data_IF_331331490398
#
_entry.id   IF_331331490398
#
_cell.length_a   1.000
_cell.length_b   1.000
_cell.length_c   1.000
_cell.angle_alpha   90.00
_cell.angle_beta   90.00
_cell.angle_gamma   90.00
#
_symmetry.space_group_name_H-M   'P 1'
#
loop_
_entity.id
_entity.type
_entity.pdbx_description
1 polymer ?
#
# COMPACT_ATOMS: atom_id res chain seq x y z
N UNK A 1 4.59 5.67 26.43
CA UNK A 1 5.00 6.76 25.28
C UNK A 1 5.81 6.08 24.20
N UNK A 2 5.04 5.90 22.86
CA UNK A 2 5.45 5.42 21.93
C UNK A 2 6.15 6.79 20.98
N UNK A 3 7.24 6.98 21.46
CA UNK A 3 8.38 8.13 20.34
C UNK A 3 7.76 8.22 18.99
N UNK A 4 7.69 9.49 18.92
CA UNK A 4 7.37 9.85 17.16
C UNK A 4 8.49 9.54 16.45
N UNK A 5 8.33 8.11 16.03
CA UNK A 5 9.41 7.82 14.95
C UNK A 5 9.59 8.12 13.54
N UNK A 6 9.68 8.93 13.12
CA UNK A 6 9.39 9.19 11.98
C UNK A 6 9.92 8.43 11.16
N UNK A 7 9.36 7.16 10.60
CA UNK A 7 10.48 6.53 9.78
C UNK A 7 10.93 7.06 8.13
N UNK A 8 12.29 6.88 7.89
CA UNK A 8 12.61 7.38 6.45
C UNK A 8 11.92 6.65 5.07
N UNK A 9 11.18 6.84 4.75
CA UNK A 9 10.38 6.38 3.48
C UNK A 9 10.88 6.72 2.49
N UNK A 10 10.70 5.76 0.97
CA UNK A 10 10.79 6.63 -0.66
C UNK A 10 9.43 7.16 -0.74
N UNK A 11 9.76 7.79 -1.64
CA UNK A 11 8.44 8.35 -2.49
C UNK A 11 7.34 6.93 -2.83
N UNK A 12 5.84 7.20 -2.11
CA UNK A 12 5.29 6.37 -3.17
C UNK A 12 5.60 5.99 -4.20
N UNK A 13 5.18 4.72 -4.43
CA UNK A 13 5.24 3.99 -5.87
C UNK A 13 4.09 4.25 -6.76
N UNK A 14 3.89 5.11 -7.46
CA UNK A 14 2.90 5.56 -8.06
C UNK A 14 3.21 5.51 -9.58
N UNK A 15 1.90 5.47 -10.32
CA UNK A 15 2.10 5.10 -11.62
C UNK A 15 2.67 6.50 -12.30
N UNK A 16 3.56 6.42 -13.60
CA UNK A 16 3.51 8.00 -13.81
C UNK A 16 2.84 8.51 -14.19
N UNK A 17 2.87 10.21 -13.60
CA UNK A 17 1.63 11.42 -13.87
C UNK A 17 0.08 11.26 -13.25
N UNK A 18 0.02 10.18 -12.58
CA UNK A 18 -0.90 10.24 -12.01
C UNK A 18 -1.31 10.95 -10.59
N UNK A 19 0.10 11.76 -10.16
CA UNK A 19 -0.12 12.22 -8.89
C UNK A 19 0.61 13.70 -9.72
N UNK A 20 -0.02 14.81 -8.79
CA UNK A 20 -1.15 14.40 -7.90
C UNK A 20 -2.72 14.47 -8.18
N UNK A 21 -2.90 13.45 -7.40
CA UNK A 21 -4.77 13.01 -7.68
C UNK A 21 -5.70 14.48 -7.85
N UNK A 22 -5.27 15.57 -6.78
CA UNK A 22 -5.82 16.86 -7.54
C UNK A 22 -6.29 17.47 -8.99
N UNK A 23 -5.30 17.13 -9.78
CA UNK A 23 -4.94 17.19 -11.01
C UNK A 23 -6.49 17.36 -11.84
N UNK A 24 -7.22 15.92 -11.42
CA UNK A 24 -7.99 15.78 -12.02
C UNK A 24 -9.35 15.46 -10.96
N UNK A 25 -9.17 15.57 -9.43
CA UNK A 25 -10.61 15.93 -9.36
C UNK A 25 -10.43 16.87 -7.99
N UNK A 26 -9.88 17.83 -8.69
CA UNK A 26 -10.50 19.46 -7.69
C UNK A 26 -11.24 20.10 -8.09
N UNK A 27 -12.09 20.18 -9.15
CA UNK A 27 -13.39 20.28 -9.55
C UNK A 27 -14.50 19.48 -9.78
N UNK A 28 -13.97 18.64 -9.36
CA UNK A 28 -15.50 17.17 -9.15
C UNK A 28 -16.23 16.93 -8.15
N UNK A 29 -17.11 17.06 -8.38
CA UNK A 29 -18.19 16.87 -6.66
C UNK A 29 -18.08 15.45 -6.69
N UNK A 30 -17.56 15.58 -4.95
CA UNK A 30 -17.19 14.04 -4.90
C UNK A 30 -18.46 12.98 -4.44
N UNK A 31 -18.41 12.07 -4.71
CA UNK A 31 -19.32 10.66 -4.14
C UNK A 31 -19.10 9.90 -3.72
N UNK A 32 -19.50 9.56 -1.87
CA UNK A 32 -19.34 8.79 -1.52
C UNK A 32 -19.76 7.38 -1.54
N UNK A 33 -21.16 7.31 -2.34
CA UNK A 33 -22.31 6.39 -2.40
C UNK A 33 -21.07 5.47 -3.69
N UNK A 34 -20.98 4.10 -3.06
CA UNK A 34 -20.76 2.81 -3.94
C UNK A 34 -21.30 2.59 -4.71
N UNK A 35 -20.06 2.55 -5.90
CA UNK A 35 -20.81 2.27 -7.43
C UNK A 35 -19.94 1.35 -8.85
N UNK A 36 -20.07 0.96 -9.24
CA UNK A 36 -19.16 0.32 -10.33
C UNK A 36 -18.35 2.12 -11.01
N UNK A 37 -17.56 2.14 -11.61
CA UNK A 37 -16.52 3.06 -12.40
C UNK A 37 -16.98 3.08 -13.57
N UNK A 38 -16.76 3.30 -14.48
CA UNK A 38 -17.42 3.44 -16.06
C UNK A 38 -15.95 4.12 -17.01
N UNK A 39 -15.02 5.55 -16.16
CA UNK A 39 -14.15 6.15 -16.95
C UNK A 39 -13.50 5.92 -16.49
N UNK A 40 -12.61 6.49 -15.22
CA UNK A 40 -11.18 6.19 -14.14
C UNK A 40 -11.53 5.27 -13.54
N UNK A 41 -9.93 4.48 -13.24
CA UNK A 41 -10.15 3.73 -11.98
C UNK A 41 -10.94 2.62 -12.51
N UNK A 42 -11.29 1.60 -13.67
CA UNK A 42 -11.82 0.89 -13.59
C UNK A 42 -11.11 -0.52 -13.96
N UNK A 43 -9.93 -0.46 -14.04
CA UNK A 43 -8.87 -1.60 -13.80
C UNK A 43 -8.55 -1.46 -11.92
N UNK A 44 -8.96 -1.01 -11.36
CA UNK A 44 -8.63 -0.63 -10.07
C UNK A 44 -10.07 -2.17 -9.43
N UNK A 45 -9.14 -2.99 -8.66
CA UNK A 45 -10.58 -4.42 -8.26
C UNK A 45 -9.92 -4.26 -6.85
N UNK A 46 -10.71 -4.47 -5.50
CA UNK A 46 -10.81 -4.70 -3.94
C UNK A 46 -10.75 -6.45 -3.97
N UNK A 47 -11.04 -7.28 -5.20
CA UNK A 47 -11.23 -8.76 -4.71
C UNK A 47 -10.63 -9.18 -3.93
N UNK A 48 -9.25 -9.45 -3.57
CA UNK A 48 -8.85 -9.65 -2.28
C UNK A 48 -8.17 -8.80 -1.27
N UNK A 49 -9.30 -8.19 -1.21
CA UNK A 49 -9.08 -6.90 0.00
C UNK A 49 -10.22 -6.29 0.68
N UNK A 50 -11.33 -7.37 1.03
CA UNK A 50 -12.68 -6.86 1.40
C UNK A 50 -13.59 -6.21 0.60
N UNK A 51 -13.60 -6.40 -0.89
CA UNK A 51 -14.13 -6.01 -1.74
C UNK A 51 -16.02 -5.56 -1.20
N UNK A 52 -16.05 -6.72 -0.40
CA UNK A 52 -17.70 -6.19 -0.35
C UNK A 52 -18.25 -5.21 1.16
N UNK A 53 -17.04 -4.92 1.97
CA UNK A 53 -17.18 -4.10 3.00
C UNK A 53 -16.01 -2.88 2.80
N UNK A 54 -15.44 -2.21 1.90
CA UNK A 54 -14.41 -1.78 1.64
C UNK A 54 -15.10 -0.81 0.39
N UNK A 55 -14.74 0.20 0.80
CA UNK A 55 -14.71 1.44 -0.54
C UNK A 55 -13.54 2.12 -0.41
N UNK A 56 -13.53 3.23 -1.80
CA UNK A 56 -11.93 3.56 -2.17
C UNK A 56 -11.76 4.67 -0.87
N UNK A 57 -12.86 5.64 -0.15
CA UNK A 57 -13.24 6.40 0.59
C UNK A 57 -12.98 6.53 2.04
N UNK A 58 -12.71 4.55 2.25
CA UNK A 58 -12.13 4.21 3.50
C UNK A 58 -10.71 4.35 3.48
N UNK A 59 -9.97 4.41 2.59
CA UNK A 59 -8.95 4.68 2.56
C UNK A 59 -8.28 5.94 2.22
N UNK A 60 -8.90 6.80 0.84
CA UNK A 60 -8.15 7.95 0.50
C UNK A 60 -9.48 9.02 1.17
N UNK A 61 -8.99 10.02 1.26
CA UNK A 61 -9.89 11.11 2.04
C UNK A 61 -10.69 11.78 0.60
N UNK A 62 -12.08 11.99 1.11
CA UNK A 62 -13.21 12.59 0.05
C UNK A 62 -12.80 13.48 -0.54
N UNK A 63 -12.36 14.81 0.38
CA UNK A 63 -12.47 16.07 -0.08
C UNK A 63 -10.42 16.63 -0.84
N UNK A 64 -9.91 15.79 -0.40
CA UNK A 64 -8.16 16.07 -0.98
C UNK A 64 -8.11 14.37 -1.03
N UNK A 65 -7.96 13.86 -2.41
CA UNK A 65 -7.33 12.90 -3.14
C UNK A 65 -6.12 12.44 -2.67
N UNK A 66 -4.95 14.21 -2.88
CA UNK A 66 -3.82 13.66 -2.43
C UNK A 66 -3.26 13.00 -0.91
N UNK A 67 -4.48 13.17 -0.25
CA UNK A 67 -4.34 12.25 1.37
C UNK A 67 -4.92 11.22 1.53
N UNK A 68 -4.38 10.53 2.52
CA UNK A 68 -5.18 9.44 3.03
C UNK A 68 -6.14 9.67 4.21
N UNK A 69 -6.95 8.59 4.31
CA UNK A 69 -7.59 8.84 5.54
C UNK A 69 -7.67 7.89 6.40
N UNK A 70 -7.27 8.22 7.47
CA UNK A 70 -7.46 6.85 9.05
C UNK A 70 -9.08 6.91 9.27
N UNK A 71 -9.27 5.43 9.98
CA UNK A 71 -10.40 5.62 10.76
C UNK A 71 -10.80 6.85 11.73
N UNK A 72 -9.78 7.28 11.89
CA UNK A 72 -10.36 8.53 13.03
C UNK A 72 -10.96 9.76 12.17
N UNK A 73 -10.24 9.63 11.06
CA UNK A 73 -10.79 10.98 10.12
C UNK A 73 -10.02 12.01 9.85
N UNK A 74 -8.51 11.62 10.79
CA UNK A 74 -7.25 12.07 10.34
C UNK A 74 -6.24 11.61 8.72
N UNK A 75 -6.29 12.85 8.24
CA UNK A 75 -5.53 12.83 7.07
C UNK A 75 -4.17 12.73 7.22
N UNK A 76 -3.53 11.68 6.25
CA UNK A 76 -2.14 11.37 6.59
C UNK A 76 -1.48 11.72 4.97
N UNK A 77 -0.57 12.02 4.74
CA UNK A 77 0.35 11.71 3.69
C UNK A 77 0.53 10.33 2.87
N UNK A 78 0.84 9.82 1.83
CA UNK A 78 1.12 8.57 1.55
C UNK A 78 1.58 7.81 1.90
N UNK A 79 3.45 8.75 2.00
CA UNK A 79 4.56 8.23 3.04
C UNK A 79 4.19 7.69 4.26
N UNK A 80 3.05 8.03 4.92
CA UNK A 80 2.74 7.70 5.91
C UNK A 80 1.23 6.52 5.80
N UNK A 81 1.33 5.89 4.84
CA UNK A 81 0.61 4.54 4.42
C UNK A 81 0.51 3.20 5.50
N UNK A 82 1.58 3.77 5.79
CA UNK A 82 2.19 2.30 6.87
C UNK A 82 0.93 2.35 7.95
N UNK A 83 0.56 3.52 8.92
CA UNK A 83 -0.18 4.04 9.75
C UNK A 83 -1.66 3.58 9.30
N UNK A 84 -2.15 3.80 8.03
CA UNK A 84 -3.26 3.69 7.18
C UNK A 84 -3.70 1.47 7.19
N UNK A 85 -2.54 1.21 6.52
CA UNK A 85 -2.26 -0.38 6.77
C UNK A 85 -2.54 -0.69 8.41
N UNK A 86 -1.61 -0.55 9.12
CA UNK A 86 -1.55 -0.98 10.44
C UNK A 86 -3.22 -1.18 11.38
N UNK A 87 -3.89 -0.55 10.78
CA UNK A 87 -5.15 -0.36 11.84
C UNK A 87 -5.92 -1.36 11.72
N UNK A 88 -5.46 -2.40 10.64
CA UNK A 88 -5.96 -3.42 10.48
C UNK A 88 -4.82 -4.74 10.47
N UNK A 89 -3.80 -4.18 9.93
CA UNK A 89 -2.93 -5.27 9.59
C UNK A 89 -1.76 -5.08 10.94
N UNK A 90 -2.33 -5.15 11.72
CA UNK A 90 -1.42 -4.76 13.12
C UNK A 90 -0.26 -5.63 13.52
N UNK A 91 0.07 -6.72 12.96
CA UNK A 91 1.07 -7.96 13.04
C UNK A 91 2.28 -7.34 12.13
N UNK A 92 1.86 -7.12 10.85
CA UNK A 92 2.50 -7.27 9.79
C UNK A 92 3.47 -5.71 9.83
N UNK A 93 2.60 -4.86 10.87
CA UNK A 93 2.67 -3.17 10.90
C UNK A 93 4.15 -3.39 11.44
N UNK A 94 3.48 -4.22 13.11
CA UNK A 94 4.92 -4.29 14.03
C UNK A 94 5.86 -5.30 13.40
N UNK A 95 6.08 -5.73 12.64
CA UNK A 95 7.01 -6.68 12.51
C UNK A 95 7.30 -5.93 11.47
N UNK A 96 7.04 -4.60 10.49
CA UNK A 96 7.66 -3.61 9.98
C UNK A 96 8.30 -2.51 10.24
N UNK A 97 7.91 -2.15 11.57
CA UNK A 97 8.81 -1.37 12.58
C UNK A 97 9.66 -1.46 12.41
N UNK A 98 9.88 -2.92 12.75
CA UNK A 98 11.48 -3.60 13.51
C UNK A 98 12.30 -4.10 12.10
N UNK A 99 11.84 -3.79 11.13
CA UNK A 99 12.26 -4.41 9.80
C UNK A 99 12.26 -6.10 9.59
N UNK A 100 11.41 -6.99 10.25
CA UNK A 100 11.06 -8.02 10.16
C UNK A 100 10.16 -7.58 8.45
N UNK A 101 9.52 -7.77 8.71
CA UNK A 101 8.53 -7.31 7.59
C UNK A 101 8.61 -6.20 6.42
N UNK A 102 8.66 -6.20 5.14
CA UNK A 102 9.22 -5.49 4.26
C UNK A 102 10.81 -5.43 4.05
N UNK A 103 11.17 -4.66 3.21
CA UNK A 103 12.11 -4.13 3.02
C UNK A 103 13.20 -2.96 3.58
N UNK A 104 14.25 -3.34 4.53
CA UNK A 104 15.04 -2.00 4.90
C UNK A 104 16.11 -2.01 4.26
N UNK A 105 16.92 -0.58 3.82
CA UNK A 105 17.67 -0.43 2.88
C UNK A 105 18.01 0.51 3.86
N UNK A 106 20.10 0.99 3.32
CA UNK A 106 20.68 2.26 4.06
C UNK A 106 22.11 1.35 4.61
N UNK A 107 22.07 1.93 5.83
CA UNK A 107 22.85 1.75 6.50
C UNK A 107 22.92 0.44 7.79
N UNK A 108 23.95 -0.13 7.77
CA UNK A 108 23.83 -1.34 9.58
C UNK A 108 23.47 -0.59 10.42
N UNK A 109 24.30 0.77 10.92
CA UNK A 109 24.78 1.59 12.19
C UNK A 109 24.57 2.16 12.08
N UNK A 110 23.50 2.96 11.20
CA UNK A 110 23.32 4.61 11.00
C UNK A 110 21.90 4.40 10.41
N UNK A 111 21.54 5.83 9.31
CA UNK A 111 20.09 6.07 8.66
C UNK A 111 19.54 4.57 7.88
N UNK A 112 18.64 4.31 7.78
CA UNK A 112 17.90 3.23 7.30
C UNK A 112 16.71 3.66 6.74
N UNK A 113 16.12 3.16 5.37
CA UNK A 113 15.21 3.59 4.61
C UNK A 113 14.38 1.98 5.09
N UNK A 114 12.88 2.42 4.79
CA UNK A 114 12.23 1.70 5.13
C UNK A 114 11.13 1.72 3.62
N UNK A 115 10.82 0.66 2.83
CA UNK A 115 9.67 0.75 1.77
C UNK A 115 8.72 0.56 2.54
N UNK A 116 7.58 1.13 1.83
CA UNK A 116 6.24 1.25 2.47
C UNK A 116 5.62 -0.31 1.94
N UNK A 117 4.63 -0.20 2.48
CA UNK A 117 3.91 -1.75 2.14
C UNK A 117 3.24 -1.65 0.48
N UNK A 118 3.35 -0.18 -0.11
CA UNK A 118 2.78 -0.43 -1.42
C UNK A 118 3.55 -0.54 -2.00
N UNK A 119 5.15 -0.80 -2.15
CA UNK A 119 6.52 -1.26 -2.60
C UNK A 119 6.56 -2.65 -3.52
N UNK A 120 5.42 -3.10 -2.13
CA UNK A 120 5.90 -4.85 -2.51
C UNK A 120 4.66 -5.19 -3.28
N UNK A 121 3.48 -4.85 -2.50
CA UNK A 121 2.00 -5.50 -2.27
C UNK A 121 1.26 -4.24 -3.23
N UNK A 122 0.07 -4.83 -3.82
CA UNK A 122 -0.70 -3.86 -4.59
C UNK A 122 -1.53 -3.79 -3.25
N UNK A 123 -1.72 -2.15 -3.43
CA UNK A 123 -3.09 -1.64 -1.85
C UNK A 123 -4.25 -2.18 -2.07
N UNK A 124 -4.49 -2.42 -3.98
CA UNK A 124 -6.44 -2.49 -3.92
C UNK A 124 -5.93 -4.33 -4.02
N UNK A 125 -4.93 -4.98 -4.09
CA UNK A 125 -5.02 -6.27 -4.72
C UNK A 125 -3.73 -7.13 -3.60
N UNK A 126 -3.52 -6.65 -2.38
CA UNK A 126 -2.27 -6.96 -1.67
C UNK A 126 -1.92 -8.55 -1.92
N UNK A 127 -2.74 -9.44 -1.92
CA UNK A 127 -2.53 -11.05 -2.15
C UNK A 127 -1.41 -10.71 -3.10
N UNK A 128 -0.35 -11.58 -3.33
CA UNK A 128 0.42 -12.30 -4.12
C UNK A 128 -0.28 -12.79 -5.22
N UNK A 129 0.04 -13.30 -6.21
CA UNK A 129 -0.25 -14.16 -7.14
C UNK A 129 0.72 -15.58 -6.88
N UNK A 130 0.05 -16.59 -6.94
CA UNK A 130 0.52 -17.66 -7.12
C UNK A 130 1.76 -17.87 -8.06
N UNK A 131 2.55 -17.99 -7.48
CA UNK A 131 3.69 -18.70 -8.97
C UNK A 131 4.04 -19.95 -9.14
N UNK A 132 3.77 -20.84 -10.30
CA UNK A 132 4.13 -21.99 -10.31
C UNK A 132 4.98 -22.29 -10.13
N UNK A 133 5.47 -23.81 -9.28
CA UNK A 133 6.79 -24.19 -8.76
C UNK A 133 7.34 -24.67 -9.88
N UNK A 134 8.60 -23.83 -10.20
CA UNK A 134 9.67 -24.63 -10.86
C UNK A 134 9.72 -26.33 -10.68
N UNK A 135 10.01 -27.43 -11.91
CA UNK A 135 10.27 -28.44 -11.28
C UNK A 135 11.24 -28.83 -10.63
N UNK A 136 11.41 -29.76 -9.90
CA UNK A 136 11.87 -30.46 -8.67
C UNK A 136 13.75 -30.15 -9.56
N UNK A 137 14.57 -29.76 -8.76
CA UNK A 137 16.18 -30.12 -8.81
C UNK A 137 16.21 -31.19 -9.54
N UNK A 138 17.39 -31.74 -10.55
CA UNK A 138 17.85 -32.72 -11.13
C UNK A 138 18.61 -33.45 -9.87
N UNK A 139 18.75 -34.86 -9.65
CA UNK A 139 19.23 -35.16 -8.94
C UNK A 139 20.77 -35.48 -8.86
N UNK A 140 21.74 -35.55 -8.08
CA UNK A 140 23.44 -35.33 -8.91
C UNK A 140 23.23 -36.74 -9.60
N UNK A 141 22.65 -37.62 -9.30
CA UNK A 141 22.66 -39.18 -10.09
C UNK A 141 22.42 -38.80 -11.50
N UNK A 142 21.51 -37.77 -12.21
CA UNK A 142 21.24 -37.61 -12.68
C UNK A 142 21.64 -36.53 -13.95
N UNK A 143 22.53 -35.79 -13.93
CA UNK A 143 23.27 -34.77 -14.06
C UNK A 143 24.18 -35.64 -14.55
N UNK A 144 24.14 -34.96 -16.54
CA UNK A 144 25.39 -36.30 -17.24
C UNK A 144 26.41 -35.19 -17.95
#
# INVERSE_FOLDING_TARGET
MESDESYMVPPPPFTEGIFPCSECHKEMRPNPKRRELKEEHTNIQLKNHAEKERWCLDCHDMNNRDKLRLVSGEQIDFTESYRLCGQCHGDKYRDWKTGIHGKRTGQWNGKKQYLLCAHCHNPHNPRFKELQPKPPPMRPENIR
#
